data_IF_101175565768
#
_entry.id   IF_101175565768
#
_cell.length_a   1.000
_cell.length_b   1.000
_cell.length_c   1.000
_cell.angle_alpha   90.00
_cell.angle_beta   90.00
_cell.angle_gamma   90.00
#
_symmetry.space_group_name_H-M   'P 1'
#
loop_
_entity.id
_entity.type
_entity.pdbx_description
1 polymer ?
#
# COMPACT_ATOMS: atom_id res chain seq x y z
N UNK A 1 -7.93 -21.84 -0.90
CA UNK A 1 -7.59 -19.96 -0.87
C UNK A 1 -6.20 -19.56 -1.62
N UNK A 2 -5.91 -18.28 -2.64
CA UNK A 2 -4.82 -17.89 -2.47
C UNK A 2 -4.16 -17.24 -2.20
N UNK A 3 -2.93 -17.54 -1.02
CA UNK A 3 -2.55 -16.95 -0.29
C UNK A 3 -1.07 -15.95 -1.06
N UNK A 4 -1.50 -14.83 -1.24
CA UNK A 4 -0.66 -13.80 -1.55
C UNK A 4 -0.23 -12.56 -0.71
N UNK A 5 0.63 -11.90 -0.48
CA UNK A 5 1.39 -10.77 -0.08
C UNK A 5 1.97 -9.86 -0.71
N UNK A 6 1.34 -8.94 -0.99
CA UNK A 6 1.69 -7.78 -2.15
C UNK A 6 2.49 -6.38 -2.20
N UNK A 7 2.58 -6.35 -0.58
CA UNK A 7 3.14 -5.45 0.17
C UNK A 7 4.24 -5.70 0.87
N UNK A 8 5.34 -5.99 0.37
CA UNK A 8 6.61 -5.67 1.24
C UNK A 8 8.15 -4.74 0.66
N UNK A 9 9.10 -4.61 1.84
CA UNK A 9 9.72 -4.06 1.93
C UNK A 9 11.40 -4.83 1.94
N UNK A 10 12.01 -4.13 1.00
CA UNK A 10 13.78 -4.68 1.40
C UNK A 10 14.57 -3.30 1.52
N UNK A 11 15.63 -3.43 1.91
CA UNK A 11 16.94 -3.08 2.17
C UNK A 11 17.15 -2.03 0.95
N UNK A 12 16.25 -1.83 0.01
CA UNK A 12 15.88 -0.68 -0.69
C UNK A 12 15.57 0.45 -0.29
N UNK A 13 14.32 -0.14 0.55
CA UNK A 13 13.35 0.74 1.57
C UNK A 13 14.24 1.42 2.31
N UNK A 14 14.30 3.00 2.56
CA UNK A 14 14.96 3.83 3.79
C UNK A 14 14.77 3.00 5.27
N UNK A 15 13.81 2.38 5.28
CA UNK A 15 13.06 2.04 6.79
C UNK A 15 12.84 0.14 6.95
N UNK A 16 13.71 -0.20 5.90
CA UNK A 16 14.43 -1.78 5.81
C UNK A 16 15.54 -2.35 5.84
N UNK A 17 15.94 -3.59 6.42
CA UNK A 17 17.46 -3.67 6.20
C UNK A 17 17.25 -5.12 6.03
N UNK A 18 15.98 -5.42 5.68
CA UNK A 18 16.00 -6.89 5.07
C UNK A 18 16.70 -7.22 3.76
N UNK A 19 16.60 -8.96 3.32
CA UNK A 19 17.09 -9.22 2.32
C UNK A 19 16.31 -9.57 1.42
N UNK A 20 16.21 -9.35 0.26
CA UNK A 20 14.83 -10.01 -0.09
C UNK A 20 15.00 -11.68 -0.09
N UNK A 21 16.06 -12.23 -0.56
CA UNK A 21 15.85 -13.59 -0.30
C UNK A 21 15.25 -13.89 0.82
N UNK A 22 15.56 -13.25 2.13
CA UNK A 22 15.16 -13.81 3.12
C UNK A 22 13.62 -13.25 3.21
N UNK A 23 13.53 -12.00 2.66
CA UNK A 23 11.38 -12.33 2.68
C UNK A 23 11.25 -13.11 1.71
N UNK A 24 11.66 -13.84 0.86
CA UNK A 24 10.70 -14.90 0.18
C UNK A 24 11.31 -16.22 0.52
N UNK A 25 11.85 -16.74 1.51
CA UNK A 25 12.51 -17.96 2.13
C UNK A 25 11.10 -17.85 3.36
N UNK A 26 10.87 -16.21 3.83
CA UNK A 26 9.66 -16.52 4.98
C UNK A 26 8.14 -16.55 4.55
N UNK A 27 7.96 -16.33 2.93
CA UNK A 27 6.87 -16.01 2.02
C UNK A 27 6.39 -17.60 1.85
N UNK A 28 7.98 -18.41 1.50
CA UNK A 28 7.73 -19.97 0.85
C UNK A 28 7.54 -20.40 2.27
N UNK A 29 7.77 -20.21 3.51
CA UNK A 29 7.87 -20.83 5.25
C UNK A 29 6.11 -20.77 5.27
N UNK A 30 5.43 -19.55 5.01
CA UNK A 30 4.23 -19.40 5.41
C UNK A 30 3.24 -19.85 4.45
N UNK A 31 4.06 -20.33 3.31
CA UNK A 31 2.82 -21.16 2.21
C UNK A 31 2.05 -19.87 1.19
N UNK A 32 2.81 -18.71 0.96
CA UNK A 32 2.50 -18.19 0.09
C UNK A 32 2.90 -18.56 -1.42
N UNK A 33 1.58 -18.33 -2.43
CA UNK A 33 1.90 -18.81 -3.55
C UNK A 33 2.69 -17.64 -4.22
N UNK A 34 2.54 -15.63 -3.89
CA UNK A 34 2.96 -15.32 -4.14
C UNK A 34 3.17 -13.96 -3.41
N UNK A 35 4.57 -13.28 -3.22
CA UNK A 35 5.33 -12.32 -3.29
C UNK A 35 5.44 -11.14 -3.88
N UNK A 36 4.69 -9.86 -3.44
CA UNK A 36 5.77 -8.57 -4.33
C UNK A 36 6.64 -8.22 -3.54
N UNK A 37 7.40 -7.50 -3.80
CA UNK A 37 8.32 -6.43 -3.16
C UNK A 37 8.08 -5.18 -3.75
N UNK A 38 7.71 -4.26 -3.03
CA UNK A 38 7.30 -3.01 -2.89
C UNK A 38 7.86 -1.55 -2.05
N UNK A 39 8.86 -1.97 -2.59
CA UNK A 39 10.19 -0.97 -1.88
C UNK A 39 9.41 0.08 -1.98
N UNK A 40 10.12 1.35 -0.86
CA UNK A 40 9.25 2.80 -1.25
C UNK A 40 9.98 3.80 -2.02
N UNK A 41 9.26 4.60 -3.05
CA UNK A 41 9.91 5.59 -3.32
C UNK A 41 8.73 6.88 -3.15
N UNK A 42 8.81 7.64 -2.05
CA UNK A 42 7.74 8.78 -2.02
C UNK A 42 8.72 10.18 -2.45
N UNK A 43 7.91 10.90 -3.32
CA UNK A 43 8.11 11.88 -3.89
C UNK A 43 8.90 13.15 -2.99
N UNK A 44 8.09 13.04 -1.75
CA UNK A 44 8.48 13.94 -0.24
C UNK A 44 9.90 13.20 0.73
N UNK A 45 10.33 13.06 1.28
CA UNK A 45 10.98 12.56 2.20
C UNK A 45 10.12 12.52 3.31
N UNK A 46 10.99 11.88 4.26
CA UNK A 46 10.25 11.86 6.20
C UNK A 46 9.94 13.40 6.87
N UNK A 47 10.90 14.43 5.88
CA UNK A 47 10.91 15.96 6.25
C UNK A 47 10.31 16.96 5.43
N UNK A 48 9.79 16.24 4.36
CA UNK A 48 8.65 16.81 3.68
C UNK A 48 9.71 17.77 2.24
N UNK A 49 10.64 16.91 2.17
CA UNK A 49 11.75 17.33 1.18
C UNK A 49 11.33 16.83 0.36
N UNK A 50 12.07 17.15 -1.81
CA UNK A 50 11.90 16.19 -2.49
C UNK A 50 13.11 15.05 -1.95
N UNK A 51 12.40 13.77 -2.08
CA UNK A 51 13.21 12.85 -2.37
C UNK A 51 14.05 12.65 -2.82
N UNK A 52 15.38 11.55 -2.59
CA UNK A 52 16.28 11.43 -3.57
C UNK A 52 15.37 10.30 -4.84
N UNK A 53 16.28 9.93 -6.55
CA UNK A 53 15.60 8.96 -7.15
C UNK A 53 15.72 7.94 -6.71
N UNK A 54 14.83 7.24 -7.42
CA UNK A 54 13.98 5.53 -6.66
C UNK A 54 15.68 4.80 -7.61
N UNK A 55 16.34 3.88 -6.97
CA UNK A 55 17.40 2.58 -7.06
C UNK A 55 17.21 1.92 -7.52
N UNK A 56 16.31 2.00 -9.20
CA UNK A 56 15.76 0.55 -10.07
C UNK A 56 17.04 -0.25 -10.18
N UNK A 57 17.94 0.26 -10.70
CA UNK A 57 19.36 -0.98 -10.54
C UNK A 57 19.44 -1.45 -9.53
N UNK A 58 19.06 -1.14 -8.30
CA UNK A 58 19.77 -2.03 -6.78
C UNK A 58 18.13 -2.62 -6.70
N UNK A 59 16.85 -2.91 -7.05
CA UNK A 59 15.77 -3.01 -6.81
C UNK A 59 15.43 -4.01 -7.84
N UNK A 60 15.95 -3.69 -9.44
CA UNK A 60 15.86 -4.77 -10.08
C UNK A 60 16.71 -6.01 -10.09
N UNK A 61 17.77 -5.23 -9.83
CA UNK A 61 19.21 -6.45 -9.46
C UNK A 61 18.84 -7.71 -8.43
N UNK A 62 18.56 -6.95 -7.23
CA UNK A 62 17.96 -7.95 -6.03
C UNK A 62 17.09 -8.64 -6.55
N UNK A 63 15.85 -8.31 -7.58
CA UNK A 63 14.72 -8.95 -7.95
C UNK A 63 15.20 -10.90 -8.37
N UNK A 64 15.93 -9.62 -10.04
CA UNK A 64 16.47 -11.05 -10.70
C UNK A 64 17.20 -11.89 -10.06
N UNK A 65 18.09 -11.89 -9.50
CA UNK A 65 19.33 -12.41 -8.44
C UNK A 65 17.89 -13.47 -7.66
N UNK A 66 17.24 -13.19 -7.23
CA UNK A 66 16.42 -14.36 -6.16
C UNK A 66 15.12 -14.92 -7.22
N UNK A 67 14.77 -13.85 -8.14
CA UNK A 67 13.93 -14.59 -9.25
C UNK A 67 14.18 -15.95 -9.65
N UNK A 68 15.96 -15.77 -9.87
CA UNK A 68 16.18 -16.68 -10.50
C UNK A 68 16.92 -18.24 -10.15
N UNK A 69 16.68 -18.02 -8.22
CA UNK A 69 17.03 -18.88 -7.18
C UNK A 69 15.17 -19.55 -7.34
N UNK A 70 14.35 -18.96 -7.24
CA UNK A 70 13.33 -19.33 -7.04
C UNK A 70 12.48 -20.42 -7.29
N UNK A 71 12.71 -20.53 -8.63
CA UNK A 71 11.91 -21.35 -9.69
C UNK A 71 10.47 -21.73 -9.59
N UNK A 72 9.76 -22.51 -9.85
CA UNK A 72 8.26 -22.50 -9.40
C UNK A 72 7.87 -22.75 -7.94
N UNK A 73 8.66 -22.24 -6.78
CA UNK A 73 8.40 -22.55 -5.25
C UNK A 73 7.20 -21.11 -5.16
N UNK A 74 7.59 -19.88 -5.92
CA UNK A 74 7.16 -18.84 -5.08
C UNK A 74 6.85 -17.95 -6.39
N UNK A 75 5.81 -17.02 -6.83
CA UNK A 75 5.80 -16.21 -8.07
C UNK A 75 6.39 -14.67 -7.18
N UNK A 76 7.48 -14.73 -7.30
CA UNK A 76 8.15 -13.77 -7.02
C UNK A 76 8.09 -12.21 -8.21
N UNK A 77 7.18 -11.00 -7.29
CA UNK A 77 6.83 -9.83 -8.52
C UNK A 77 7.99 -8.33 -7.74
N UNK A 78 7.80 -7.68 -8.96
CA UNK A 78 8.40 -6.73 -8.57
C UNK A 78 7.53 -5.48 -8.74
N UNK A 79 7.26 -4.55 -7.95
CA UNK A 79 6.28 -3.80 -7.10
C UNK A 79 7.24 -2.40 -6.65
N UNK A 80 6.33 -1.20 -6.86
CA UNK A 80 7.05 0.10 -6.11
C UNK A 80 5.39 0.37 -5.10
N UNK A 81 5.89 0.89 -4.05
CA UNK A 81 5.05 1.77 -3.19
C UNK A 81 5.25 3.46 -3.46
N UNK A 82 4.48 3.80 -4.12
CA UNK A 82 5.12 5.04 -4.87
C UNK A 82 4.14 6.53 -3.62
N UNK A 83 4.26 7.14 -3.06
CA UNK A 83 4.07 7.79 -1.73
C UNK A 83 3.87 9.18 -2.66
N UNK A 84 3.31 9.95 -1.64
CA UNK A 84 2.88 11.62 -2.10
C UNK A 84 3.13 11.97 -4.14
N UNK A 85 2.44 11.11 -5.10
CA UNK A 85 2.50 11.25 -6.55
C UNK A 85 1.85 12.42 -6.46
N UNK A 86 0.65 13.16 -5.81
CA UNK A 86 0.09 14.40 -6.34
C UNK A 86 0.92 15.83 -5.93
N UNK A 87 1.86 15.59 -5.09
CA UNK A 87 3.05 16.41 -5.26
C UNK A 87 3.75 16.79 -6.23
N UNK A 88 4.08 15.98 -7.41
CA UNK A 88 4.79 16.04 -8.38
C UNK A 88 4.51 14.55 -9.32
N UNK A 89 3.21 14.81 -10.20
CA UNK A 89 2.69 13.88 -10.95
C UNK A 89 3.88 13.43 -12.09
N UNK A 90 4.54 13.97 -12.59
CA UNK A 90 5.18 14.05 -13.78
C UNK A 90 6.55 13.60 -13.24
N UNK A 91 7.18 14.06 -12.29
CA UNK A 91 8.47 12.90 -11.35
C UNK A 91 7.81 11.51 -11.21
N UNK A 92 6.46 11.35 -10.78
CA UNK A 92 6.02 10.56 -10.18
C UNK A 92 5.93 9.12 -11.85
N UNK A 93 5.17 9.88 -12.61
CA UNK A 93 5.60 9.09 -14.36
C UNK A 93 6.67 8.51 -14.86
N UNK A 94 7.56 9.82 -14.06
CA UNK A 94 8.86 8.98 -14.90
C UNK A 94 9.37 8.13 -14.22
N UNK A 95 9.55 7.98 -12.81
CA UNK A 95 10.20 7.07 -11.84
C UNK A 95 9.46 5.54 -12.56
N UNK A 96 7.91 5.68 -12.51
CA UNK A 96 6.99 4.43 -12.71
C UNK A 96 7.64 4.56 -14.60
N UNK A 97 8.09 4.84 -15.17
CA UNK A 97 8.51 4.36 -16.56
C UNK A 97 9.88 3.59 -16.39
N UNK A 98 10.92 4.03 -15.96
CA UNK A 98 12.14 3.75 -15.47
C UNK A 98 11.49 2.51 -14.95
N UNK A 99 10.82 1.53 -14.01
CA UNK A 99 10.52 0.03 -14.10
C UNK A 99 10.51 -0.50 -15.07
N UNK A 100 9.92 0.08 -16.04
CA UNK A 100 9.98 -0.52 -17.49
C UNK A 100 8.85 -2.27 -17.26
N UNK A 101 8.89 -3.02 -18.16
CA UNK A 101 8.18 -4.13 -18.41
C UNK A 101 8.09 -5.21 -17.35
N UNK A 102 9.18 -4.76 -16.36
CA UNK A 102 9.47 -5.71 -15.37
C UNK A 102 8.27 -5.12 -14.16
N UNK A 103 8.20 -3.74 -14.31
CA UNK A 103 6.99 -3.12 -12.90
C UNK A 103 6.02 -3.78 -13.06
N UNK A 104 5.47 -4.77 -12.23
CA UNK A 104 4.71 -5.65 -12.05
C UNK A 104 3.27 -5.17 -11.34
N UNK A 105 3.61 -4.67 -10.00
CA UNK A 105 2.45 -3.58 -9.46
C UNK A 105 2.77 -2.45 -9.02
N UNK A 106 1.94 -1.45 -8.40
CA UNK A 106 1.90 0.10 -7.57
C UNK A 106 0.79 0.12 -6.91
N UNK A 107 1.90 0.34 -5.76
CA UNK A 107 0.83 0.71 -4.59
C UNK A 107 1.14 2.44 -4.47
N UNK A 108 -0.44 3.21 -4.61
CA UNK A 108 -0.32 4.75 -4.42
C UNK A 108 -0.70 4.94 -2.65
N UNK A 109 0.34 5.78 -2.40
CA UNK A 109 0.23 5.41 -1.10
C UNK A 109 0.46 7.45 -0.63
N UNK A 110 -0.19 8.05 0.59
CA UNK A 110 0.50 8.77 1.22
C UNK A 110 0.80 9.12 2.66
N UNK A 111 1.92 9.43 2.70
CA UNK A 111 2.70 9.38 3.80
C UNK A 111 2.82 10.57 4.63
N UNK A 112 2.85 11.44 3.87
CA UNK A 112 3.44 12.85 4.16
C UNK A 112 1.94 13.97 4.55
N UNK A 113 2.38 15.08 5.50
CA UNK A 113 1.66 16.31 5.73
C UNK A 113 2.02 16.95 4.23
N UNK A 114 0.66 17.36 3.55
CA UNK A 114 0.84 17.99 1.64
C UNK A 114 0.15 19.48 2.24
N UNK A 115 0.87 20.42 2.25
CA UNK A 115 0.24 21.77 2.52
C UNK A 115 0.35 22.20 3.93
N UNK A 116 0.80 21.37 4.67
CA UNK A 116 0.37 21.84 6.25
C UNK A 116 1.56 20.84 6.95
N UNK A 117 2.44 21.38 8.34
CA UNK A 117 3.02 20.66 8.84
C UNK A 117 4.66 20.66 8.42
N UNK A 118 4.80 21.48 7.29
CA UNK A 118 6.18 21.74 6.86
C UNK A 118 6.29 20.30 6.00
N UNK A 119 5.43 19.28 5.60
CA UNK A 119 5.11 18.40 4.53
C UNK A 119 5.66 16.73 5.18
N UNK A 120 5.92 16.86 6.78
CA UNK A 120 6.74 15.95 7.31
C UNK A 120 6.19 14.73 7.28
N UNK A 121 6.60 13.75 7.40
CA UNK A 121 5.45 12.08 7.32
C UNK A 121 4.96 11.88 9.00
N UNK A 122 3.43 11.84 8.60
CA UNK A 122 2.49 11.60 9.29
C UNK A 122 2.97 11.22 10.78
N UNK A 123 3.74 9.95 10.46
CA UNK A 123 4.70 9.58 11.83
C UNK A 123 5.06 9.98 13.06
N UNK A 124 5.60 10.78 12.58
CA UNK A 124 6.49 12.19 13.28
C UNK A 124 5.65 13.12 14.27
N UNK A 125 4.46 12.72 13.92
CA UNK A 125 3.15 13.68 14.69
C UNK A 125 2.80 13.12 15.90
N UNK A 126 2.36 13.97 16.85
CA UNK A 126 2.15 13.94 18.37
C UNK A 126 0.67 14.02 18.63
N UNK A 127 0.05 13.25 18.33
CA UNK A 127 -1.52 13.62 18.23
C UNK A 127 -1.82 13.32 19.32
N UNK A 128 -1.61 13.36 20.43
CA UNK A 128 -1.98 12.56 22.10
C UNK A 128 -1.74 14.36 23.01
N UNK A 129 -0.83 14.71 22.49
CA UNK A 129 -0.28 16.62 23.17
C UNK A 129 -1.36 17.62 22.18
N UNK A 130 -1.73 17.29 21.16
CA UNK A 130 -2.33 18.48 20.28
C UNK A 130 -3.70 18.19 20.17
N UNK A 131 -4.69 18.83 20.30
CA UNK A 131 -6.05 18.71 20.28
C UNK A 131 -6.42 19.15 18.90
N UNK A 132 -7.14 18.19 18.34
CA UNK A 132 -7.51 18.44 17.06
C UNK A 132 -6.99 18.05 15.48
N UNK A 133 -5.33 17.89 15.98
CA UNK A 133 -4.61 17.36 15.42
C UNK A 133 -4.55 15.73 14.69
N UNK A 134 -5.37 14.91 15.29
CA UNK A 134 -6.07 13.64 14.78
C UNK A 134 -6.71 14.14 13.64
N UNK A 135 -7.94 14.82 13.69
CA UNK A 135 -8.98 14.82 12.93
C UNK A 135 -8.26 15.40 11.51
N UNK A 136 -7.52 16.37 11.75
CA UNK A 136 -6.29 17.21 10.57
C UNK A 136 -5.90 16.62 9.66
N UNK A 137 -5.10 15.26 10.29
CA UNK A 137 -4.28 13.80 9.82
C UNK A 137 -5.30 13.81 8.96
N UNK A 138 -6.37 12.68 9.46
CA UNK A 138 -7.53 12.15 7.97
C UNK A 138 -7.89 12.92 7.20
N UNK A 139 -8.52 14.56 7.86
CA UNK A 139 -8.32 15.48 6.26
C UNK A 139 -7.79 15.68 5.47
N UNK A 140 -6.71 15.96 5.95
CA UNK A 140 -5.40 15.86 5.30
C UNK A 140 -5.02 14.92 4.08
N UNK A 141 -4.95 13.68 4.31
CA UNK A 141 -4.67 12.31 3.47
C UNK A 141 -6.13 12.42 3.14
N UNK A 142 -7.04 12.00 3.52
CA UNK A 142 -8.32 11.76 2.18
C UNK A 142 -8.41 13.56 1.46
N UNK A 143 -8.17 14.23 1.74
CA UNK A 143 -8.24 15.23 0.54
C UNK A 143 -7.15 14.94 -0.40
N UNK A 144 -5.94 14.80 -0.02
CA UNK A 144 -5.06 14.52 -1.11
C UNK A 144 -5.11 12.91 -1.52
N UNK A 145 -5.46 12.06 -0.45
CA UNK A 145 -5.59 10.28 -1.89
C UNK A 145 -6.90 11.22 -2.90
N UNK A 146 -8.13 11.69 -2.24
CA UNK A 146 -9.05 12.45 -3.54
C UNK A 146 -8.19 13.20 -4.81
N UNK A 147 -6.74 14.02 -4.27
CA UNK A 147 -6.08 14.40 -5.33
C UNK A 147 -5.67 12.89 -6.21
N UNK A 148 -5.04 12.34 -5.68
CA UNK A 148 -4.24 10.93 -5.66
C UNK A 148 -5.11 10.06 -6.57
N UNK A 149 -6.09 9.55 -6.75
CA UNK A 149 -7.34 8.97 -7.36
C UNK A 149 -7.64 9.66 -8.62
N UNK A 150 -7.56 11.12 -8.56
CA UNK A 150 -8.73 12.11 -9.35
C UNK A 150 -7.54 12.25 -10.72
N UNK A 151 -6.28 12.86 -9.81
CA UNK A 151 -5.45 13.64 -10.75
C UNK A 151 -4.17 12.85 -11.76
N UNK A 152 -3.80 11.34 -10.73
CA UNK A 152 -3.27 10.44 -10.89
C UNK A 152 -3.30 9.40 -11.20
N UNK A 153 -4.86 8.88 -11.73
CA UNK A 153 -5.01 7.81 -11.98
C UNK A 153 -4.12 6.57 -12.60
N UNK A 154 -3.35 7.04 -13.30
CA UNK A 154 -2.05 6.63 -13.87
C UNK A 154 -1.10 5.96 -13.22
N UNK A 155 -0.63 6.42 -11.99
CA UNK A 155 0.33 6.60 -11.17
C UNK A 155 -0.06 5.44 -9.90
N UNK A 156 -1.00 4.15 -9.94
CA UNK A 156 -1.34 3.51 -9.33
C UNK A 156 -1.91 2.26 -9.91
N UNK A 157 -1.99 1.11 -9.48
CA UNK A 157 -2.83 -0.21 -9.16
C UNK A 157 -3.60 -0.54 -8.13
N UNK A 158 -3.63 -0.61 -7.09
CA UNK A 158 -3.65 -0.09 -5.72
C UNK A 158 -3.79 0.65 -4.82
N UNK A 159 -4.62 1.75 -4.74
CA UNK A 159 -4.50 2.58 -3.79
C UNK A 159 -4.31 1.41 -2.37
N UNK A 160 -3.23 2.23 -2.02
CA UNK A 160 -2.56 1.49 -0.33
C UNK A 160 -3.22 1.97 0.38
N UNK A 161 -3.12 1.48 1.49
CA UNK A 161 -3.63 1.99 3.04
C UNK A 161 -4.11 3.08 3.76
N UNK A 162 -5.08 3.12 3.21
CA UNK A 162 -6.19 4.74 3.25
C UNK A 162 -6.14 5.06 4.86
N UNK A 163 -6.19 3.64 5.95
CA UNK A 163 -5.88 4.03 7.06
C UNK A 163 -4.96 4.40 7.39
N UNK A 164 -3.67 4.92 6.90
CA UNK A 164 -2.50 4.94 7.36
C UNK A 164 -2.30 5.74 8.63
N UNK A 165 -2.96 7.15 8.52
CA UNK A 165 -2.80 8.02 9.86
C UNK A 165 -3.28 7.10 11.17
N UNK A 166 -4.57 6.56 11.24
CA UNK A 166 -4.93 6.25 11.89
C UNK A 166 -4.24 5.46 13.25
N UNK A 167 -3.15 4.46 12.22
CA UNK A 167 -1.79 3.82 13.02
C UNK A 167 -1.12 5.08 14.12
N UNK A 168 -1.11 6.15 13.52
CA UNK A 168 -0.02 6.71 14.37
C UNK A 168 -1.31 7.20 15.73
N UNK A 169 -2.42 7.86 15.30
CA UNK A 169 -3.11 8.35 15.99
C UNK A 169 -3.77 7.58 17.12
N UNK A 170 -3.71 6.13 17.01
CA UNK A 170 -3.94 5.21 18.21
C UNK A 170 -2.65 5.00 18.61
N UNK A 171 -1.61 4.78 18.13
CA UNK A 171 -0.60 5.01 18.50
C UNK A 171 -0.05 5.52 19.87
N UNK A 172 -0.58 7.24 19.91
CA UNK A 172 -1.49 8.28 20.77
C UNK A 172 -1.96 8.21 21.61
N UNK A 173 -2.60 7.11 21.78
CA UNK A 173 -4.18 6.76 22.53
C UNK A 173 -5.39 7.44 22.42
N UNK A 174 -5.26 8.17 21.01
CA UNK A 174 -6.11 8.79 20.72
C UNK A 174 -7.06 7.75 19.78
N UNK A 175 -8.39 7.54 20.26
CA UNK A 175 -9.63 7.04 19.71
C UNK A 175 -9.81 7.62 17.97
N UNK A 176 -9.92 7.33 17.13
CA UNK A 176 -10.43 7.33 15.99
C UNK A 176 -10.90 6.67 14.60
N UNK A 177 -11.91 7.22 13.97
CA UNK A 177 -12.26 5.91 12.92
C UNK A 177 -12.69 6.86 11.99
N UNK A 178 -12.60 6.26 10.58
CA UNK A 178 -13.32 6.59 9.36
C UNK A 178 -14.69 6.68 9.23
N UNK A 179 -15.63 6.54 9.98
CA UNK A 179 -16.78 6.57 10.43
C UNK A 179 -17.40 7.66 10.54
N UNK A 180 -16.35 8.65 11.03
CA UNK A 180 -16.57 10.06 10.74
C UNK A 180 -16.36 11.05 9.41
N UNK A 181 -15.97 9.74 8.23
CA UNK A 181 -15.49 10.86 6.93
C UNK A 181 -16.08 9.53 6.21
N UNK A 182 -17.19 9.00 6.18
CA UNK A 182 -18.02 8.31 5.14
C UNK A 182 -18.18 8.69 3.85
N UNK A 183 -18.41 10.04 3.81
CA UNK A 183 -19.13 10.68 2.33
C UNK A 183 -17.49 11.11 1.78
N UNK A 184 -16.54 11.73 2.31
CA UNK A 184 -15.14 11.57 1.46
C UNK A 184 -14.30 10.15 1.11
N UNK A 185 -15.00 9.01 2.16
CA UNK A 185 -14.38 7.99 1.83
C UNK A 185 -14.99 7.08 0.60
N UNK A 186 -15.93 7.74 0.85
CA UNK A 186 -17.04 7.02 -0.55
C UNK A 186 -16.78 7.66 -2.00
N UNK A 187 -16.90 9.07 -1.84
CA UNK A 187 -16.36 9.58 -2.79
C UNK A 187 -14.72 9.22 -3.49
N UNK A 188 -13.72 8.89 -2.67
CA UNK A 188 -12.54 8.22 -3.00
C UNK A 188 -12.79 6.63 -3.80
N UNK A 189 -13.78 6.20 -2.79
CA UNK A 189 -13.68 4.64 -3.48
C UNK A 189 -14.84 4.82 -4.77
N UNK A 190 -15.76 5.37 -4.82
CA UNK A 190 -16.23 5.64 -6.44
C UNK A 190 -15.60 5.75 -7.63
N UNK A 191 -14.16 6.58 -7.51
CA UNK A 191 -13.25 7.20 -8.01
C UNK A 191 -12.31 5.71 -8.66
N UNK A 192 -11.53 5.52 -7.14
CA UNK A 192 -11.03 4.22 -7.51
C UNK A 192 -11.78 2.85 -8.59
N UNK A 193 -13.39 2.92 -8.19
CA UNK A 193 -14.21 1.81 -8.64
C UNK A 193 -14.68 2.40 -10.34
N UNK A 194 -14.83 3.38 -10.32
CA UNK A 194 -14.79 3.86 -11.79
C UNK A 194 -13.65 4.24 -12.68
N UNK A 195 -12.72 3.56 -11.89
CA UNK A 195 -11.33 3.73 -13.22
C UNK A 195 -10.95 2.18 -13.36
N UNK A 196 -11.49 1.21 -12.63
CA UNK A 196 -11.49 0.39 -12.42
C UNK A 196 -9.97 -0.65 -11.70
N UNK A 197 -9.63 0.83 -10.46
CA UNK A 197 -8.19 0.27 -9.75
C UNK A 197 -8.54 -0.50 -8.46
N UNK A 198 -7.71 -1.08 -7.55
CA UNK A 198 -8.19 -1.58 -6.58
C UNK A 198 -7.72 -1.13 -5.22
N UNK A 199 -8.42 -1.06 -4.17
CA UNK A 199 -7.87 -1.34 -2.65
C UNK A 199 -6.94 -2.07 -2.24
N UNK A 200 -6.39 -1.14 -1.48
CA UNK A 200 -5.73 -2.29 -0.48
C UNK A 200 -6.05 -2.95 0.66
N UNK A 201 -6.31 -4.11 1.39
CA UNK A 201 -6.34 -4.25 2.80
C UNK A 201 -4.93 -4.64 3.14
N UNK A 202 -4.52 -3.39 4.25
CA UNK A 202 -3.12 -3.27 4.50
C UNK A 202 -3.05 -4.06 6.00
N UNK A 203 -2.62 -5.03 6.32
CA UNK A 203 -2.69 -5.41 7.51
C UNK A 203 -2.09 -4.75 8.63
N UNK A 204 -0.75 -4.27 8.01
CA UNK A 204 -0.30 -3.82 9.80
C UNK A 204 0.31 -5.23 10.22
N UNK A 205 1.14 -5.77 9.33
CA UNK A 205 1.82 -6.96 10.58
C UNK A 205 0.69 -7.49 11.43
N UNK A 206 -0.66 -7.52 10.33
CA UNK A 206 -1.89 -8.12 11.56
C UNK A 206 -2.43 -7.41 12.73
N UNK A 207 -1.62 -6.16 12.83
CA UNK A 207 -2.32 -5.05 13.77
C UNK A 207 -3.66 -4.30 13.55
N UNK A 208 -3.91 -4.07 12.03
CA UNK A 208 -4.79 -3.25 11.49
C UNK A 208 -5.93 -3.37 10.96
N UNK A 209 -6.82 -4.12 11.36
CA UNK A 209 -7.82 -5.13 10.74
C UNK A 209 -9.28 -4.95 10.96
N UNK A 210 -9.09 -4.15 12.34
CA UNK A 210 -10.58 -4.14 12.47
C UNK A 210 -11.66 -2.75 11.85
N UNK A 211 -10.56 -2.09 11.37
CA UNK A 211 -11.59 -0.77 10.01
C UNK A 211 -12.04 -1.55 8.63
N UNK A 212 -11.37 -2.56 8.61
CA UNK A 212 -12.09 -3.13 7.28
C UNK A 212 -13.09 -3.68 7.03
N UNK A 213 -14.00 -4.53 7.60
CA UNK A 213 -15.28 -4.67 7.33
C UNK A 213 -15.93 -3.43 7.19
N UNK A 214 -16.10 -2.29 7.41
CA UNK A 214 -16.89 -1.61 7.28
C UNK A 214 -16.43 -0.49 5.73
N UNK A 215 -15.15 -0.85 6.08
CA UNK A 215 -13.99 -0.33 4.83
C UNK A 215 -14.58 -1.04 2.96
N UNK A 216 -14.75 -2.00 3.23
CA UNK A 216 -14.64 -3.59 2.29
C UNK A 216 -16.37 -3.21 1.87
N UNK A 217 -17.00 -3.26 3.16
CA UNK A 217 -18.56 -3.03 2.53
C UNK A 217 -18.72 -2.03 1.63
N UNK A 218 -18.21 -0.83 2.37
CA UNK A 218 -18.39 1.00 1.27
C UNK A 218 -17.93 1.03 0.14
N UNK A 219 -16.87 0.31 -0.21
CA UNK A 219 -15.93 -0.23 -1.47
C UNK A 219 -16.72 -1.14 -2.34
N UNK A 220 -17.39 -1.76 -2.08
CA UNK A 220 -18.56 -2.43 -2.86
C UNK A 220 -19.72 -2.22 -2.85
N UNK A 221 -20.42 -1.36 -2.26
CA UNK A 221 -21.44 -0.76 -2.05
C UNK A 221 -21.20 0.29 -3.53
N UNK A 222 -19.91 1.18 -3.69
CA UNK A 222 -19.28 2.13 -4.98
C UNK A 222 -19.01 1.65 -6.12
N UNK A 223 -19.18 0.27 -6.30
CA UNK A 223 -18.74 -0.62 -7.36
C UNK A 223 -17.63 -1.06 -7.19
N UNK A 224 -16.78 -1.14 -6.59
CA UNK A 224 -15.71 -2.00 -6.49
C UNK A 224 -15.13 -3.19 -6.32
N UNK A 225 -14.53 -3.55 -7.24
CA UNK A 225 -14.39 -5.47 -7.41
C UNK A 225 -12.91 -5.66 -7.22
N UNK A 226 -12.04 -4.80 -7.41
CA UNK A 226 -10.69 -5.15 -7.19
C UNK A 226 -10.09 -4.87 -5.84
N UNK A 227 -9.98 -5.93 -4.72
CA UNK A 227 -9.26 -5.66 -3.74
C UNK A 227 -7.97 -6.65 -3.96
N UNK A 228 -6.62 -5.89 -2.98
CA UNK A 228 -5.42 -6.42 -2.87
C UNK A 228 -4.76 -6.83 -1.39
N UNK A 229 -4.05 -7.42 -0.79
CA UNK A 229 -3.86 -7.56 0.20
C UNK A 229 -2.03 -7.75 0.80
N UNK A 230 -1.79 -6.79 1.84
CA UNK A 230 -0.58 -6.71 2.37
C UNK A 230 -0.35 -6.82 3.31
N UNK A 231 0.76 -7.30 3.89
CA UNK A 231 1.38 -7.55 5.71
C UNK A 231 1.94 -6.17 5.39
N UNK A 232 2.93 -5.25 4.59
CA UNK A 232 3.26 -3.99 4.90
C UNK A 232 4.67 -4.85 5.67
N UNK A 233 5.04 -5.69 5.29
CA UNK A 233 6.41 -6.36 6.42
C UNK A 233 7.86 -5.90 5.76
N UNK A 234 8.36 -5.14 6.95
CA UNK A 234 9.75 -4.82 6.59
C UNK A 234 10.84 -5.77 7.10
N UNK A 235 10.45 -6.91 7.39
CA UNK A 235 11.04 -8.09 8.22
C UNK A 235 10.78 -9.27 8.07
N UNK A 236 11.84 -10.51 7.26
CA UNK A 236 11.26 -11.30 7.26
C UNK A 236 9.95 -12.35 8.13
N UNK A 237 9.91 -12.10 9.08
CA UNK A 237 9.47 -12.53 10.35
C UNK A 237 7.76 -11.93 10.54
N UNK A 238 7.58 -10.28 9.39
CA UNK A 238 6.12 -10.11 9.63
C UNK A 238 5.54 -10.55 7.86
N UNK A 239 6.31 -11.02 7.17
CA UNK A 239 5.66 -11.78 5.88
C UNK A 239 4.75 -12.45 6.09
N UNK A 240 3.26 -12.52 5.15
CA UNK A 240 2.20 -12.87 5.48
C UNK A 240 1.31 -12.58 6.49
N UNK A 241 2.14 -11.81 7.63
CA UNK A 241 1.02 -11.71 8.80
C UNK A 241 -0.08 -10.86 8.45
N UNK A 242 -1.11 -11.50 9.10
CA UNK A 242 -2.91 -10.97 9.23
C UNK A 242 -3.58 -11.55 7.37
N UNK A 243 -2.99 -11.69 6.69
CA UNK A 243 -3.38 -12.06 4.90
C UNK A 243 -4.35 -13.09 5.06
N UNK A 244 -4.62 -14.38 6.16
CA UNK A 244 -5.31 -14.95 6.15
C UNK A 244 -6.71 -14.42 6.28
N UNK A 245 -6.64 -13.50 7.96
CA UNK A 245 -7.42 -13.14 7.84
C UNK A 245 -7.99 -12.21 7.08
N UNK A 246 -7.41 -11.64 6.76
CA UNK A 246 -7.85 -10.42 5.38
C UNK A 246 -8.48 -10.99 4.62
N UNK A 247 -8.08 -12.20 3.81
CA UNK A 247 -8.63 -13.16 2.47
C UNK A 247 -9.65 -13.58 3.09
N UNK A 248 -10.36 -13.63 4.43
CA UNK A 248 -11.59 -13.84 5.08
C UNK A 248 -12.62 -12.67 5.39
N UNK A 249 -12.17 -11.40 5.45
CA UNK A 249 -12.75 -10.50 5.13
C UNK A 249 -13.36 -10.11 4.22
N UNK A 250 -12.32 -10.22 2.95
CA UNK A 250 -12.54 -10.13 1.73
C UNK A 250 -14.07 -10.62 1.21
N UNK A 251 -13.86 -12.09 1.78
CA UNK A 251 -14.76 -13.40 1.21
C UNK A 251 -16.13 -12.65 1.81
N UNK A 252 -16.25 -12.15 3.85
CA UNK A 252 -17.35 -12.27 3.84
C UNK A 252 -17.87 -10.85 3.45
N UNK A 253 -17.01 -9.51 3.34
CA UNK A 253 -17.34 -8.31 2.49
C UNK A 253 -18.25 -9.08 1.03
N UNK A 254 -18.49 -10.38 0.37
CA UNK A 254 -19.09 -11.02 -0.70
C UNK A 254 -18.36 -10.41 -1.81
N UNK A 255 -16.81 -10.44 -1.75
CA UNK A 255 -15.84 -10.63 -2.91
C UNK A 255 -15.45 -11.64 -3.10
N UNK A 256 -15.78 -11.94 -4.21
CA UNK A 256 -15.03 -13.63 -5.25
C UNK A 256 -13.71 -13.89 -4.84
N UNK A 257 -12.94 -12.90 -5.15
CA UNK A 257 -12.08 -12.90 -5.58
C UNK A 257 -10.32 -11.64 -4.98
N UNK A 258 -9.07 -12.51 -4.75
CA UNK A 258 -8.16 -11.43 -4.56
C UNK A 258 -7.26 -10.73 -5.73
N UNK A 259 -6.97 -9.53 -5.76
CA UNK A 259 -6.73 -9.26 -6.91
C UNK A 259 -4.85 -9.48 -6.94
N UNK A 260 -4.26 -10.11 -7.62
CA UNK A 260 -2.35 -9.69 -7.87
C UNK A 260 -2.25 -8.94 -8.96
N UNK A 261 -1.10 -8.54 -9.43
CA UNK A 261 -0.72 -7.97 -10.72
C UNK A 261 0.61 -8.50 -11.18
N UNK A 262 0.25 -8.70 -12.78
CA UNK A 262 1.36 -8.70 -13.77
C UNK A 262 1.25 -7.33 -14.45
N UNK A 263 2.90 -6.81 -14.84
CA UNK A 263 2.90 -5.69 -15.87
C UNK A 263 1.53 -4.67 -15.67
N UNK A 264 1.23 -4.35 -14.15
CA UNK A 264 0.95 -3.45 -13.90
C UNK A 264 -1.18 -3.67 -14.43
N UNK A 265 -1.39 -5.58 -14.90
CA UNK A 265 -2.53 -5.69 -15.35
C UNK A 265 -3.32 -6.64 -13.90
N UNK A 266 -4.17 -6.47 -13.56
CA UNK A 266 -4.46 -7.39 -12.35
C UNK A 266 -4.99 -8.38 -12.85
N UNK A 267 -4.72 -9.73 -12.17
CA UNK A 267 -4.73 -11.09 -11.89
C UNK A 267 -5.41 -11.72 -10.86
N UNK A 268 -6.75 -12.11 -11.12
CA UNK A 268 -8.04 -12.48 -10.14
C UNK A 268 -7.46 -13.94 -9.65
N UNK A 269 -7.41 -14.38 -8.36
CA UNK A 269 -7.59 -15.24 -7.28
C UNK A 269 -9.27 -16.00 -7.05
N UNK A 270 -9.64 -16.55 -6.89
CA UNK A 270 -10.24 -17.36 -6.19
C UNK A 270 -11.11 -17.32 -4.98
N UNK A 271 -11.32 -17.31 -4.04
CA UNK A 271 -10.89 -16.82 -2.55
C UNK A 271 -12.21 -18.14 -1.75
#
# INVERSE_FOLDING_TARGET
MYLCDIHSHTKVSHDSTAELSDMARAAISAGLRELCVTDHHDLLDLNGRPAPPFDWPAAKAQYRAVKAQLGDKLALRLGLELGSAPYDPQTARAVLAQGGEELDFVLGSLHNWIGTQGGRDLYFSDYGKTPGLARKAVESTLAHTWTLVKECPDCYDSLAHIVYPLRYIRRDGVEMTLAGFEEQVRAIFSQVAATGHAIEINTCRGRDLDCWPLLLTWFKQCGGELVTVGADAHRPQDVAKGIPQALDMIKAAGFGCVATYVRRRPVLHEL
#
